data_IF_541147329297
#
_entry.id   IF_541147329297
#
_cell.length_a   1.000
_cell.length_b   1.000
_cell.length_c   1.000
_cell.angle_alpha   90.00
_cell.angle_beta   90.00
_cell.angle_gamma   90.00
#
_symmetry.space_group_name_H-M   'P 1'
#
loop_
_entity.id
_entity.type
_entity.pdbx_description
1 polymer ?
#
# COMPACT_ATOMS: atom_id res chain seq x y z
N UNK A 1 -10.96 7.92 5.88
CA UNK A 1 -10.81 6.81 7.24
C UNK A 1 -9.69 6.46 7.20
N UNK A 2 -9.00 5.95 8.21
CA UNK A 2 -7.89 5.19 8.46
C UNK A 2 -7.61 3.99 8.85
N UNK A 3 -8.81 3.71 7.53
CA UNK A 3 -8.30 1.86 8.37
C UNK A 3 -7.18 1.29 7.25
N UNK A 4 -6.11 1.09 8.02
CA UNK A 4 -5.19 0.65 7.13
C UNK A 4 -4.85 -0.88 6.76
N UNK A 5 -5.91 -1.41 7.53
CA UNK A 5 -6.20 -3.08 7.52
C UNK A 5 -6.81 -3.08 6.16
N UNK A 6 -8.07 -1.84 5.49
CA UNK A 6 -8.66 -2.09 4.66
C UNK A 6 -7.82 -1.71 3.67
N UNK A 7 -7.33 -0.32 3.56
CA UNK A 7 -6.36 0.21 2.42
C UNK A 7 -5.42 -1.32 2.21
N UNK A 8 -4.54 -1.85 2.77
CA UNK A 8 -3.48 -3.06 2.77
C UNK A 8 -4.43 -4.12 1.62
N UNK A 9 -5.49 -4.34 2.25
CA UNK A 9 -6.44 -5.69 1.44
C UNK A 9 -6.49 -5.18 0.17
N UNK A 10 -7.04 -3.96 -0.07
CA UNK A 10 -7.48 -3.66 -1.38
C UNK A 10 -6.06 -3.30 -2.19
N UNK A 11 -5.15 -2.53 -1.96
CA UNK A 11 -4.46 -2.58 -2.63
C UNK A 11 -3.81 -3.46 -3.14
N UNK A 12 -3.62 -4.85 -1.97
CA UNK A 12 -3.18 -5.97 -2.53
C UNK A 12 -4.04 -7.06 -3.67
N UNK A 13 -5.59 -7.02 -3.27
CA UNK A 13 -6.38 -7.71 -4.37
C UNK A 13 -6.68 -7.06 -5.49
N UNK A 14 -6.58 -5.65 -5.68
CA UNK A 14 -6.75 -4.87 -6.82
C UNK A 14 -5.66 -4.47 -7.74
N UNK A 15 -4.38 -4.46 -7.02
CA UNK A 15 -2.61 -4.12 -7.70
C UNK A 15 -1.31 -5.06 -7.72
N UNK A 16 -1.91 -6.24 -6.49
CA UNK A 16 -0.79 -6.85 -6.08
C UNK A 16 0.24 -6.82 -5.10
N UNK A 17 0.15 -5.67 -4.84
CA UNK A 17 1.40 -5.10 -4.02
C UNK A 17 0.25 -5.63 -1.86
N UNK A 18 1.68 -6.06 -1.99
CA UNK A 18 1.48 -7.19 -1.00
C UNK A 18 2.37 -5.64 0.05
N UNK A 19 1.68 -4.82 1.52
CA UNK A 19 2.10 -4.30 2.24
C UNK A 19 1.41 -4.61 3.88
N UNK A 20 2.31 -4.05 4.71
CA UNK A 20 2.02 -4.37 6.56
C UNK A 20 1.27 -3.14 6.67
N UNK A 21 -0.22 -3.27 7.43
CA UNK A 21 -0.68 -2.62 7.88
C UNK A 21 -0.14 -1.98 9.42
N UNK A 22 -0.51 -0.38 9.32
CA UNK A 22 -0.14 0.00 10.71
C UNK A 22 -0.89 -0.10 12.20
N UNK A 23 -1.35 -0.70 11.98
CA UNK A 23 -3.33 -1.66 13.41
C UNK A 23 -1.78 -2.39 14.26
N UNK A 24 -0.84 -3.39 13.50
CA UNK A 24 -0.36 -3.91 13.80
C UNK A 24 1.15 -3.71 15.17
N UNK A 25 1.24 -2.27 14.52
CA UNK A 25 2.37 -1.28 15.63
C UNK A 25 2.08 -0.19 16.11
N UNK A 26 0.08 -0.46 16.06
CA UNK A 26 0.04 1.07 17.02
C UNK A 26 0.25 2.55 16.03
N UNK A 27 -0.12 2.12 14.58
CA UNK A 27 0.35 3.44 13.69
C UNK A 27 -1.12 3.40 12.91
N UNK A 28 -1.77 3.54 13.05
CA UNK A 28 -3.13 3.53 12.57
C UNK A 28 -2.96 4.92 11.18
N UNK A 29 -3.68 4.36 10.30
CA UNK A 29 -3.51 5.30 8.92
C UNK A 29 -2.54 5.29 8.13
N UNK A 30 -1.41 4.44 8.90
CA UNK A 30 -0.17 4.36 7.82
C UNK A 30 0.18 3.04 7.81
N UNK A 31 1.08 2.35 6.53
CA UNK A 31 1.44 1.33 6.21
C UNK A 31 3.19 1.36 6.10
N UNK A 32 3.16 -0.35 6.21
CA UNK A 32 4.54 -0.51 6.07
C UNK A 32 5.19 -1.25 4.96
N UNK A 33 5.68 -0.62 3.89
CA UNK A 33 6.72 -1.26 2.96
C UNK A 33 8.35 -1.69 2.93
N UNK A 34 8.43 -3.01 2.67
CA UNK A 34 10.03 -3.08 2.56
C UNK A 34 10.85 -2.66 1.27
N UNK A 35 12.02 -2.17 1.53
CA UNK A 35 12.90 -1.69 0.48
C UNK A 35 14.06 -2.30 0.23
N UNK A 36 13.99 -3.81 0.79
CA UNK A 36 14.97 -4.67 1.24
C UNK A 36 14.82 -5.86 -0.51
N UNK A 37 14.68 -4.93 -1.43
CA UNK A 37 14.33 -5.29 -2.55
C UNK A 37 15.23 -5.09 -4.11
N UNK A 38 15.26 -5.38 -5.23
CA UNK A 38 15.74 -5.09 -6.33
C UNK A 38 14.97 -3.41 -6.48
N UNK A 39 16.00 -2.35 -6.83
CA UNK A 39 15.17 -1.39 -7.69
C UNK A 39 13.77 -1.57 -8.56
N UNK A 40 14.42 -2.27 -9.60
CA UNK A 40 12.97 -2.55 -10.70
C UNK A 40 11.61 -2.67 -9.90
N UNK A 41 11.70 -4.15 -8.86
CA UNK A 41 10.72 -4.60 -8.00
C UNK A 41 10.20 -3.19 -7.23
N UNK A 42 11.37 -2.18 -6.26
CA UNK A 42 10.72 -1.26 -5.52
C UNK A 42 9.52 0.00 -6.68
N UNK A 43 10.29 0.40 -8.08
CA UNK A 43 9.60 0.90 -9.16
C UNK A 43 8.71 0.34 -9.15
N UNK A 44 8.41 -0.81 -9.47
CA UNK A 44 7.28 -1.16 -9.97
C UNK A 44 6.34 -1.07 -8.79
N UNK A 45 6.58 -1.62 -7.90
CA UNK A 45 5.62 -1.40 -6.60
C UNK A 45 5.01 0.34 -5.78
N UNK A 46 5.94 1.17 -6.41
CA UNK A 46 5.46 2.25 -6.04
C UNK A 46 4.41 2.83 -6.90
N UNK A 47 4.70 2.41 -8.21
CA UNK A 47 3.75 2.84 -9.25
C UNK A 47 2.81 2.25 -9.13
N UNK A 48 2.65 0.99 -8.88
CA UNK A 48 1.22 0.52 -8.86
C UNK A 48 0.44 1.09 -7.25
N UNK A 49 0.90 1.69 -6.36
CA UNK A 49 0.76 2.34 -5.40
C UNK A 49 0.01 3.53 -5.85
N UNK A 50 1.07 4.01 -7.14
CA UNK A 50 0.25 5.64 -7.50
C UNK A 50 -0.79 5.44 -7.73
N UNK A 51 -1.04 4.53 -8.93
CA UNK A 51 -2.51 4.30 -9.48
C UNK A 51 -3.62 3.99 -8.32
N UNK A 52 -3.02 3.07 -7.41
CA UNK A 52 -4.43 2.70 -6.75
C UNK A 52 -4.47 3.99 -5.93
N UNK A 53 -3.96 4.92 -5.67
CA UNK A 53 -4.37 6.24 -4.67
C UNK A 53 -4.55 7.28 -5.70
N UNK A 54 -4.43 7.22 -6.90
CA UNK A 54 -5.28 7.85 -7.64
C UNK A 54 -6.45 7.95 -8.11
N UNK A 55 -6.73 6.45 -8.06
CA UNK A 55 -8.18 5.94 -8.53
C UNK A 55 -9.20 6.08 -7.01
N UNK A 56 -8.47 6.21 -5.65
CA UNK A 56 -8.98 6.96 -4.30
C UNK A 56 -9.54 8.10 -4.22
N UNK A 57 -9.23 8.95 -5.12
CA UNK A 57 -9.24 10.74 -5.12
C UNK A 57 -9.90 10.73 -5.89
N UNK A 58 -10.74 9.99 -6.83
CA UNK A 58 -11.41 10.75 -7.79
C UNK A 58 -13.40 9.60 -7.70
N UNK A 59 -12.75 9.43 -6.05
CA UNK A 59 -14.35 8.80 -6.01
C UNK A 59 -14.86 9.47 -4.88
#
# INVERSE_FOLDING_TARGET
SDDSMNFCQELLKRYGVAVVPGIGFGSEGYFRFSYAADIVTIREGIRRIEKFVRELQQG
#
